data_IF_689984621806
#
_entry.id   IF_689984621806
#
_cell.length_a   1.000
_cell.length_b   1.000
_cell.length_c   1.000
_cell.angle_alpha   90.00
_cell.angle_beta   90.00
_cell.angle_gamma   90.00
#
_symmetry.space_group_name_H-M   'P 1'
#
loop_
_entity.id
_entity.type
_entity.pdbx_description
1 polymer ?
#
# COMPACT_ATOMS: atom_id res chain seq x y z
N UNK A 1 -0.05 -8.62 -2.16
CA UNK A 1 -0.20 -8.97 -0.88
C UNK A 1 -1.26 -10.04 -1.23
N UNK A 2 -2.38 -10.35 -2.07
CA UNK A 2 -3.18 -11.81 -1.65
C UNK A 2 -2.49 -12.79 -1.52
N UNK A 3 -1.80 -13.31 -2.60
CA UNK A 3 -0.66 -14.33 -2.82
C UNK A 3 0.10 -14.57 -1.67
N UNK A 4 0.82 -13.11 -1.15
CA UNK A 4 1.69 -13.47 -0.28
C UNK A 4 1.22 -13.67 1.19
N UNK A 5 -0.11 -13.32 1.21
CA UNK A 5 -0.54 -12.51 2.75
C UNK A 5 -0.26 -13.70 3.11
N UNK A 6 -1.00 -15.43 3.28
CA UNK A 6 -0.84 -16.49 3.85
C UNK A 6 0.82 -16.82 4.59
N UNK A 7 1.36 -16.63 3.44
CA UNK A 7 3.30 -16.84 4.34
C UNK A 7 3.27 -15.54 5.51
N UNK A 8 3.19 -14.41 5.03
CA UNK A 8 3.42 -13.26 5.78
C UNK A 8 2.34 -13.44 7.41
N UNK A 9 1.22 -13.97 7.39
CA UNK A 9 0.45 -13.47 8.53
C UNK A 9 0.63 -14.67 9.69
N UNK A 10 1.33 -16.36 9.12
CA UNK A 10 2.24 -17.13 9.50
C UNK A 10 3.22 -16.75 10.35
N UNK A 11 4.30 -15.88 9.81
CA UNK A 11 5.45 -15.59 10.58
C UNK A 11 4.81 -14.78 11.83
N UNK A 12 5.59 -14.28 12.76
CA UNK A 12 5.49 -13.78 14.33
C UNK A 12 7.07 -12.74 14.27
N UNK A 13 7.09 -11.74 15.19
CA UNK A 13 8.63 -11.02 15.24
C UNK A 13 9.22 -10.53 14.05
N UNK A 14 10.41 -11.22 14.29
CA UNK A 14 11.27 -10.26 12.93
C UNK A 14 11.92 -11.00 12.01
N UNK A 15 10.99 -12.34 11.70
CA UNK A 15 10.55 -13.57 10.60
C UNK A 15 9.38 -12.65 9.94
N UNK A 16 8.10 -11.97 10.33
CA UNK A 16 7.81 -11.21 9.29
C UNK A 16 8.20 -10.12 8.59
N UNK A 17 9.47 -9.60 9.25
CA UNK A 17 10.01 -8.27 8.94
C UNK A 17 10.69 -9.01 7.34
N UNK A 18 11.61 -10.15 7.86
CA UNK A 18 12.65 -11.00 6.56
C UNK A 18 11.96 -10.99 5.51
N UNK A 19 10.43 -11.67 5.83
CA UNK A 19 9.81 -12.19 4.89
C UNK A 19 8.99 -11.05 4.19
N UNK A 20 8.70 -9.92 4.66
CA UNK A 20 8.61 -8.73 3.86
C UNK A 20 9.38 -8.07 3.05
N UNK A 21 10.87 -8.15 3.86
CA UNK A 21 11.52 -7.43 2.84
C UNK A 21 12.06 -8.32 1.46
N UNK A 22 12.43 -9.42 1.91
CA UNK A 22 12.83 -10.55 0.73
C UNK A 22 11.55 -10.58 -0.39
N UNK A 23 10.51 -10.30 0.02
CA UNK A 23 9.33 -10.29 -1.05
C UNK A 23 9.29 -8.98 -1.50
N UNK A 24 9.57 -7.61 -1.45
CA UNK A 24 10.54 -6.40 -2.31
C UNK A 24 11.21 -6.79 -2.56
N UNK A 25 12.30 -7.11 -2.54
CA UNK A 25 13.45 -7.52 -2.73
C UNK A 25 13.30 -8.32 -4.32
N UNK A 26 12.66 -9.48 -3.72
CA UNK A 26 12.04 -10.66 -4.89
C UNK A 26 11.67 -9.54 -6.21
N UNK A 27 10.17 -8.63 -5.84
CA UNK A 27 9.83 -8.01 -6.97
C UNK A 27 10.15 -6.99 -7.75
N UNK A 28 11.26 -6.23 -7.06
CA UNK A 28 12.10 -5.23 -7.59
C UNK A 28 13.02 -6.20 -8.24
N UNK A 29 13.10 -6.99 -8.25
CA UNK A 29 14.31 -7.76 -9.31
C UNK A 29 13.07 -8.45 -10.31
N UNK A 30 12.12 -9.16 -10.35
CA UNK A 30 11.32 -9.57 -11.09
C UNK A 30 11.12 -8.08 -12.08
N UNK A 31 10.52 -7.14 -11.49
CA UNK A 31 10.67 -5.64 -12.19
C UNK A 31 11.66 -5.28 -13.05
N UNK A 32 12.68 -5.69 -12.68
CA UNK A 32 13.76 -5.43 -13.51
C UNK A 32 14.48 -6.13 -14.84
N UNK A 33 13.72 -7.51 -14.66
CA UNK A 33 13.87 -8.58 -15.45
C UNK A 33 13.09 -8.42 -16.82
N UNK A 34 11.77 -8.25 -16.23
CA UNK A 34 10.58 -8.36 -17.08
C UNK A 34 10.38 -7.17 -18.20
N UNK A 35 11.63 -6.63 -19.18
CA UNK A 35 11.76 -5.79 -20.24
C UNK A 35 9.96 -5.72 -20.83
N UNK A 36 9.34 -6.69 -21.59
CA UNK A 36 8.26 -7.01 -22.46
C UNK A 36 7.30 -6.29 -21.20
N UNK A 37 6.93 -6.19 -20.09
CA UNK A 37 6.05 -5.76 -19.60
C UNK A 37 6.62 -4.23 -18.69
N UNK A 38 7.22 -4.28 -18.26
CA UNK A 38 7.89 -2.67 -17.25
C UNK A 38 8.91 -2.29 -17.59
N UNK A 39 9.39 -2.72 -19.26
CA UNK A 39 10.30 -2.06 -19.83
C UNK A 39 11.82 -2.42 -18.89
N UNK A 40 11.57 -2.99 -18.04
CA UNK A 40 13.44 -3.52 -17.37
C UNK A 40 13.49 -2.26 -16.54
N UNK A 41 15.34 -2.19 -17.14
CA UNK A 41 16.15 -1.32 -16.42
C UNK A 41 15.85 0.49 -17.31
N UNK A 42 15.20 0.11 -18.38
CA UNK A 42 15.04 1.53 -18.83
C UNK A 42 13.49 2.02 -18.06
N UNK A 43 12.82 1.30 -17.57
CA UNK A 43 11.54 1.87 -16.82
C UNK A 43 10.27 1.93 -17.91
N UNK A 44 9.30 2.35 -17.53
CA UNK A 44 7.90 2.89 -18.57
C UNK A 44 8.08 4.44 -18.49
N UNK A 45 7.90 5.08 -20.10
CA UNK A 45 7.77 5.99 -20.17
C UNK A 45 6.33 6.22 -21.06
N UNK A 46 5.55 7.55 -21.16
CA UNK A 46 4.33 7.81 -22.41
C UNK A 46 2.80 6.96 -21.79
N UNK A 47 3.22 6.77 -20.43
CA UNK A 47 1.52 6.99 -19.57
C UNK A 47 0.66 8.23 -20.49
N UNK A 48 -0.73 7.36 -21.28
CA UNK A 48 -1.64 8.74 -21.36
C UNK A 48 -1.93 9.88 -19.71
N UNK A 49 -2.37 10.54 -20.62
CA UNK A 49 -3.04 11.61 -19.87
C UNK A 49 -4.16 11.46 -18.68
N UNK A 50 -3.87 11.08 -17.27
CA UNK A 50 -5.09 10.88 -16.34
C UNK A 50 -6.59 11.25 -16.58
N UNK A 51 -7.42 10.58 -16.87
CA UNK A 51 -8.91 10.78 -16.74
C UNK A 51 -9.64 10.33 -15.75
N UNK A 52 -10.19 11.61 -14.89
CA UNK A 52 -10.87 11.30 -13.98
C UNK A 52 -12.13 10.19 -14.16
N UNK A 53 -12.61 10.53 -14.43
CA UNK A 53 -13.74 9.27 -15.40
C UNK A 53 -13.07 8.52 -16.20
N UNK A 54 -13.46 7.02 -16.71
CA UNK A 54 -13.37 6.03 -17.50
C UNK A 54 -13.75 6.88 -19.09
N UNK A 55 -13.23 7.38 -20.09
CA UNK A 55 -13.54 7.83 -20.98
C UNK A 55 -14.13 9.65 -20.62
N UNK A 56 -13.19 10.02 -19.86
CA UNK A 56 -13.46 11.40 -19.76
C UNK A 56 -11.81 12.68 -20.66
N UNK A 57 -12.30 13.86 -20.40
CA UNK A 57 -10.60 14.38 -21.13
C UNK A 57 -9.92 14.03 -20.65
N UNK A 58 -8.59 14.42 -20.90
CA UNK A 58 -7.40 14.28 -19.91
C UNK A 58 -7.53 14.96 -19.66
N UNK A 59 -6.56 15.10 -18.19
CA UNK A 59 -6.51 15.90 -17.50
C UNK A 59 -5.11 16.29 -17.23
N UNK A 60 -4.55 17.27 -18.00
CA UNK A 60 -3.57 18.02 -18.73
C UNK A 60 -2.71 19.34 -17.55
N UNK A 61 -3.97 19.55 -17.03
CA UNK A 61 -3.52 20.58 -16.24
C UNK A 61 -2.66 20.86 -14.79
N UNK A 62 -2.09 21.01 -14.13
CA UNK A 62 -1.25 21.18 -12.93
C UNK A 62 -2.33 20.70 -11.65
N UNK A 63 -3.51 22.07 -11.50
CA UNK A 63 -4.36 22.24 -10.78
C UNK A 63 -5.41 20.98 -10.66
N UNK A 64 -5.79 20.30 -11.76
CA UNK A 64 -7.19 19.32 -12.07
C UNK A 64 -5.92 17.85 -11.05
N UNK A 65 -4.50 17.69 -11.95
CA UNK A 65 -4.20 16.90 -11.33
C UNK A 65 -3.99 16.41 -9.66
N UNK A 66 -3.32 17.66 -9.25
CA UNK A 66 -4.08 18.33 -7.72
C UNK A 66 -4.77 17.70 -6.88
N UNK A 67 -5.69 18.42 -7.28
CA UNK A 67 -7.25 18.06 -7.18
C UNK A 67 -7.38 16.22 -7.38
N UNK A 68 -7.58 15.87 -8.13
CA UNK A 68 -7.75 14.76 -8.16
C UNK A 68 -6.90 13.51 -7.69
N UNK A 69 -5.37 13.80 -7.19
CA UNK A 69 -4.84 13.01 -6.30
C UNK A 69 -5.32 13.15 -4.68
N UNK A 70 -5.61 14.55 -4.26
CA UNK A 70 -6.21 15.07 -3.18
C UNK A 70 -7.41 14.61 -3.00
N UNK A 71 -8.41 14.06 -4.01
CA UNK A 71 -9.83 13.55 -4.10
C UNK A 71 -9.56 12.17 -3.53
N UNK A 72 -8.50 11.39 -4.21
CA UNK A 72 -8.14 10.26 -3.82
C UNK A 72 -7.58 9.84 -2.54
N UNK A 73 -6.90 10.76 -2.34
CA UNK A 73 -5.85 10.59 -0.84
C UNK A 73 -6.77 10.74 0.17
N UNK A 74 -8.11 11.52 0.04
CA UNK A 74 -9.21 11.76 1.42
C UNK A 74 -10.09 10.93 1.11
N UNK A 75 -10.45 9.74 -0.38
CA UNK A 75 -11.20 8.90 0.30
C UNK A 75 -10.46 7.60 0.72
N UNK A 76 -8.96 7.74 -0.13
CA UNK A 76 -8.60 6.43 1.12
C UNK A 76 -8.24 6.82 2.48
N UNK A 77 -8.12 7.78 2.79
CA UNK A 77 -8.32 8.02 4.23
C UNK A 77 -9.45 7.75 4.83
N UNK A 78 -10.65 8.73 4.38
CA UNK A 78 -12.26 8.37 4.91
C UNK A 78 -12.12 6.78 5.11
N UNK A 79 -12.42 5.96 3.69
CA UNK A 79 -12.45 4.13 3.98
C UNK A 79 -11.48 3.55 4.95
N UNK A 80 -10.17 3.89 5.11
CA UNK A 80 -9.38 3.55 5.97
C UNK A 80 -10.19 3.68 7.86
N UNK A 81 -10.28 5.20 7.78
CA UNK A 81 -10.77 5.34 9.31
C UNK A 81 -12.24 4.57 9.20
N UNK A 82 -13.45 4.48 8.39
CA UNK A 82 -14.45 3.82 8.23
C UNK A 82 -13.77 2.08 9.02
N UNK A 83 -13.44 1.52 8.08
CA UNK A 83 -12.48 -0.04 8.26
C UNK A 83 -12.33 0.22 9.72
N UNK A 84 -11.52 0.91 9.97
CA UNK A 84 -11.03 1.21 11.39
C UNK A 84 -11.90 1.22 12.58
N UNK A 85 -13.10 2.17 12.20
CA UNK A 85 -14.18 2.22 13.01
C UNK A 85 -14.97 1.13 13.37
N UNK A 86 -14.97 0.11 12.18
CA UNK A 86 -15.99 -1.27 12.28
C UNK A 86 -15.47 -2.32 13.31
N UNK A 87 -16.41 -3.19 13.38
CA UNK A 87 -15.97 -4.21 14.26
C UNK A 87 -14.54 -5.02 13.89
N UNK A 88 -14.52 -5.08 12.41
CA UNK A 88 -13.29 -5.74 12.00
C UNK A 88 -12.09 -4.95 12.80
N UNK A 89 -12.22 -3.54 12.54
CA UNK A 89 -11.32 -2.35 13.03
C UNK A 89 -10.54 -2.70 14.13
N UNK A 90 -11.72 -3.14 15.55
CA UNK A 90 -12.03 -3.05 16.69
C UNK A 90 -11.29 -4.36 17.10
N UNK A 91 -11.49 -5.66 16.29
CA UNK A 91 -11.02 -6.58 16.74
C UNK A 91 -9.34 -6.70 15.81
N UNK A 92 -9.18 -6.36 15.18
CA UNK A 92 -7.96 -5.82 14.59
C UNK A 92 -6.90 -4.99 15.84
N UNK A 93 -7.23 -4.10 16.30
CA UNK A 93 -6.54 -3.26 17.92
C UNK A 93 -6.72 -4.37 18.48
N UNK A 94 -7.78 -5.20 18.91
CA UNK A 94 -7.70 -6.37 19.89
C UNK A 94 -6.44 -7.40 19.79
N UNK A 95 -6.31 -7.82 18.29
CA UNK A 95 -5.57 -8.63 18.02
C UNK A 95 -3.99 -8.06 18.38
N UNK A 96 -3.66 -6.86 18.00
CA UNK A 96 -2.44 -6.06 18.59
C UNK A 96 -1.98 -6.20 19.82
N UNK A 97 -2.91 -6.19 20.92
CA UNK A 97 -2.60 -5.95 22.36
C UNK A 97 -2.47 -7.37 23.12
N UNK A 98 -3.37 -8.32 22.81
CA UNK A 98 -3.32 -9.96 23.06
C UNK A 98 -3.84 -10.94 22.17
N UNK A 99 -3.29 -11.14 21.25
CA UNK A 99 -3.26 -12.30 19.46
C UNK A 99 -4.49 -13.95 20.48
N UNK A 100 -3.07 -14.08 21.50
CA UNK A 100 -3.43 -15.56 22.07
C UNK A 100 -5.18 -15.18 22.80
N UNK A 101 -5.29 -14.09 23.47
CA UNK A 101 -6.65 -14.03 23.75
C UNK A 101 -7.93 -14.04 22.69
N UNK A 102 -7.55 -13.29 21.90
CA UNK A 102 -8.27 -13.11 20.58
C UNK A 102 -8.84 -14.08 19.95
N UNK A 103 -7.50 -15.32 19.98
CA UNK A 103 -8.01 -17.37 19.93
C UNK A 103 -8.55 -17.54 20.76
N UNK A 104 -8.32 -17.57 21.65
CA UNK A 104 -9.18 -18.13 22.81
C UNK A 104 -10.85 -17.73 23.07
N UNK A 105 -10.82 -16.59 22.66
CA UNK A 105 -12.73 -16.32 22.42
C UNK A 105 -13.09 -16.57 21.47
N UNK A 106 -12.50 -17.76 20.33
CA UNK A 106 -13.54 -17.94 19.19
C UNK A 106 -12.97 -17.41 18.23
N UNK A 107 -12.19 -16.01 17.87
CA UNK A 107 -12.02 -15.30 17.14
C UNK A 107 -11.29 -15.71 15.71
N UNK A 108 -11.67 -15.37 14.55
CA UNK A 108 -10.51 -16.04 13.44
C UNK A 108 -9.73 -15.18 13.28
N UNK A 109 -8.53 -14.97 13.83
CA UNK A 109 -7.35 -13.96 13.85
C UNK A 109 -6.77 -13.92 12.72
N UNK A 110 -6.47 -15.14 12.23
CA UNK A 110 -5.56 -15.15 10.91
C UNK A 110 -6.68 -14.56 9.68
N UNK A 111 -7.65 -14.83 9.76
CA UNK A 111 -8.42 -14.10 8.42
C UNK A 111 -8.69 -12.67 8.33
N UNK A 112 -8.70 -12.23 9.52
CA UNK A 112 -8.72 -10.63 9.60
C UNK A 112 -6.84 -9.92 9.62
N UNK A 113 -6.09 -10.38 10.14
CA UNK A 113 -4.91 -9.98 9.89
C UNK A 113 -4.67 -10.06 8.15
N UNK A 114 -5.09 -11.30 7.29
CA UNK A 114 -5.21 -11.32 5.91
C UNK A 114 -5.68 -10.26 4.89
N UNK A 115 -7.00 -9.95 5.35
CA UNK A 115 -7.71 -9.13 4.98
C UNK A 115 -6.77 -7.37 5.35
N UNK A 116 -6.87 -7.14 6.84
CA UNK A 116 -5.79 -6.19 6.93
C UNK A 116 -4.46 -6.11 5.51
N UNK A 117 -3.78 -7.28 5.95
CA UNK A 117 -3.01 -7.06 4.83
C UNK A 117 -2.88 -6.74 3.34
N UNK A 118 -4.13 -7.81 2.85
CA UNK A 118 -4.80 -6.79 1.24
C UNK A 118 -4.89 -5.84 1.56
N UNK A 119 -5.63 -5.13 2.34
CA UNK A 119 -5.87 -3.70 2.92
C UNK A 119 -4.98 -3.32 2.53
N UNK A 120 -3.88 -2.95 2.93
CA UNK A 120 -2.44 -2.32 3.17
C UNK A 120 -1.91 -2.29 1.94
N UNK A 121 -1.73 -3.27 1.30
CA UNK A 121 -1.62 -3.76 -0.39
C UNK A 121 -2.45 -2.84 -0.83
N UNK A 122 -3.61 -2.86 -0.90
CA UNK A 122 -4.60 -2.19 -2.02
C UNK A 122 -4.30 -0.27 -1.71
N UNK A 123 -3.90 -0.18 -0.34
CA UNK A 123 -3.70 1.12 -0.18
C UNK A 123 -2.38 2.24 -0.94
N UNK A 124 -1.35 0.95 -0.55
CA UNK A 124 -0.29 1.08 -1.19
C UNK A 124 -0.29 0.99 -2.62
N UNK A 125 -0.81 0.37 -3.55
CA UNK A 125 -0.78 0.22 -4.49
C UNK A 125 -1.81 1.13 -4.85
N UNK A 126 -2.74 1.85 -4.62
CA UNK A 126 -3.16 3.24 -4.76
C UNK A 126 -2.70 4.48 -4.79
N UNK A 127 -1.39 4.71 -3.93
CA UNK A 127 -0.15 5.41 -3.76
C UNK A 127 0.54 5.54 -4.71
N UNK A 128 1.48 3.67 -5.12
CA UNK A 128 1.85 4.21 -6.47
C UNK A 128 1.15 4.44 -7.79
N UNK A 129 -0.48 4.02 -7.93
CA UNK A 129 -0.81 4.92 -9.28
C UNK A 129 -1.39 6.08 -9.62
N UNK A 130 -1.25 6.95 -8.05
CA UNK A 130 -0.80 8.22 -7.97
C UNK A 130 0.74 8.76 -8.38
N UNK A 131 1.40 8.23 -7.89
CA UNK A 131 3.04 8.54 -8.32
C UNK A 131 3.26 8.43 -9.90
N UNK A 132 2.76 7.30 -10.14
CA UNK A 132 2.75 6.97 -11.93
C UNK A 132 2.34 8.24 -12.51
N UNK A 133 0.80 8.14 -12.08
CA UNK A 133 -0.15 9.77 -12.49
C UNK A 133 0.95 10.93 -12.67
N UNK A 134 1.13 11.66 -11.65
CA UNK A 134 2.06 12.87 -11.07
C UNK A 134 3.65 12.89 -12.09
N UNK A 135 4.21 11.60 -12.23
CA UNK A 135 5.45 11.80 -12.68
C UNK A 135 5.53 11.08 -14.13
N UNK A 136 4.82 10.43 -14.72
CA UNK A 136 4.60 9.91 -15.71
C UNK A 136 5.48 9.36 -16.44
N UNK A 137 6.21 8.95 -15.88
CA UNK A 137 7.51 7.90 -15.53
C UNK A 137 7.80 7.07 -15.06
N UNK A 138 8.38 5.78 -14.74
CA UNK A 138 8.29 4.67 -13.73
C UNK A 138 9.66 4.10 -14.39
N UNK A 139 10.39 4.08 -13.08
CA UNK A 139 12.03 3.45 -13.17
C UNK A 139 11.85 1.86 -12.07
N UNK A 140 12.34 1.17 -12.32
CA UNK A 140 12.77 -0.13 -11.51
C UNK A 140 13.09 0.51 -10.29
N UNK A 141 13.74 1.33 -9.84
CA UNK A 141 14.34 1.76 -8.69
C UNK A 141 13.24 2.21 -7.84
N UNK A 142 12.07 2.72 -8.04
CA UNK A 142 11.15 3.24 -7.95
C UNK A 142 9.85 1.82 -6.84
N UNK A 143 10.38 0.83 -7.51
CA UNK A 143 9.55 -0.17 -6.39
C UNK A 143 10.69 -0.84 -5.27
N UNK A 144 12.12 -0.20 -5.50
CA UNK A 144 13.25 -0.34 -4.28
C UNK A 144 12.93 -0.18 -3.12
N UNK A 145 13.36 -0.82 -1.67
CA UNK A 145 13.40 -0.75 -0.73
C UNK A 145 13.25 0.77 -0.10
N UNK A 146 14.00 1.75 -1.04
CA UNK A 146 14.34 2.99 -0.52
C UNK A 146 13.40 3.68 -0.17
N UNK A 147 12.15 3.47 -1.42
CA UNK A 147 10.93 4.36 -1.08
C UNK A 147 9.82 3.83 0.03
N UNK A 148 10.19 2.61 -0.03
CA UNK A 148 9.30 1.79 1.12
C UNK A 148 9.62 2.36 2.52
N UNK A 149 11.02 2.26 2.42
CA UNK A 149 11.70 3.32 4.17
C UNK A 149 11.48 4.80 3.99
N UNK A 150 11.31 5.12 3.28
CA UNK A 150 11.13 6.73 3.28
C UNK A 150 9.40 6.55 3.61
N UNK A 151 8.44 5.96 3.12
CA UNK A 151 7.04 5.74 3.42
C UNK A 151 6.63 5.55 4.75
N UNK A 152 7.92 4.20 5.54
CA UNK A 152 7.96 4.12 6.67
C UNK A 152 8.31 5.46 7.27
N UNK A 153 9.32 5.62 7.28
CA UNK A 153 9.37 6.91 7.86
C UNK A 153 9.03 8.10 8.48
N UNK A 154 7.59 8.46 6.94
CA UNK A 154 6.64 9.24 7.19
C UNK A 154 5.89 8.92 8.04
N UNK A 155 5.27 7.98 8.25
CA UNK A 155 4.34 7.02 9.31
C UNK A 155 5.09 7.38 10.32
N UNK A 156 5.93 6.65 10.51
CA UNK A 156 6.86 7.00 12.36
C UNK A 156 6.56 8.47 12.54
N UNK A 157 7.01 9.38 11.48
CA UNK A 157 6.94 10.56 12.14
C UNK A 157 5.51 11.25 12.49
N UNK A 158 4.42 10.88 11.59
CA UNK A 158 3.42 11.02 11.47
C UNK A 158 2.53 10.67 13.29
N UNK A 159 3.09 9.35 13.45
CA UNK A 159 2.86 8.33 14.58
C UNK A 159 2.20 7.18 13.98
N UNK A 160 2.53 6.42 14.89
CA UNK A 160 2.13 4.80 14.70
C UNK A 160 0.93 4.47 14.80
N UNK A 161 -0.10 5.68 15.18
CA UNK A 161 -1.50 5.27 15.82
C UNK A 161 -2.40 6.32 15.53
N UNK A 162 -1.79 7.60 14.85
CA UNK A 162 -2.67 8.43 13.66
C UNK A 162 -2.46 8.36 12.37
N UNK A 163 -4.16 7.97 11.59
CA UNK A 163 -4.41 8.03 10.58
C UNK A 163 -3.72 9.09 9.65
N UNK A 164 -4.36 10.21 10.08
CA UNK A 164 -3.79 11.78 9.51
C UNK A 164 -2.19 12.07 9.58
N UNK A 165 -1.95 11.78 10.48
CA UNK A 165 -0.23 11.28 10.51
C UNK A 165 0.52 11.04 9.25
N UNK A 166 0.00 9.87 8.97
CA UNK A 166 0.38 9.61 7.53
C UNK A 166 0.64 9.99 6.05
N UNK A 167 -0.19 11.32 6.54
CA UNK A 167 -0.31 12.37 5.52
C UNK A 167 0.66 13.55 5.14
N UNK A 168 1.87 13.11 6.71
CA UNK A 168 3.21 14.04 6.64
C UNK A 168 4.14 13.57 5.80
#
# INVERSE_FOLDING_TARGET
AAVVGPAVIRARGTTVLMITLAIGELTGAVVNQLKSVTGGADGLVGFPATQALWGGEGMLEESELYNYALVVAVVAVALTLLVLRSPAGKLLTGTRGAEARMRASGHPVGRYLLVAHIGAGALAGVGGSLMVTVQQYLSPADVGFEIAAFALLAVVIGGTTSVIGALL
#
